data_IF_391624492429
#
_entry.id   IF_391624492429
#
_cell.length_a   1.000
_cell.length_b   1.000
_cell.length_c   1.000
_cell.angle_alpha   90.00
_cell.angle_beta   90.00
_cell.angle_gamma   90.00
#
_symmetry.space_group_name_H-M   'P 1'
#
loop_
_entity.id
_entity.type
_entity.pdbx_description
1 polymer ?
#
# COMPACT_ATOMS: atom_id res chain seq x y z
N UNK A 1 10.50 -0.34 13.86
CA UNK A 1 10.06 -1.64 12.81
C UNK A 1 8.89 -1.52 12.33
N UNK A 2 8.84 -2.36 10.71
CA UNK A 2 7.39 -1.60 9.75
C UNK A 2 6.87 -2.86 10.17
N UNK A 3 5.18 -2.66 10.53
CA UNK A 3 4.25 -3.60 11.02
C UNK A 3 3.35 -3.97 9.99
N UNK A 4 3.40 -3.25 8.68
CA UNK A 4 2.83 -3.49 7.85
C UNK A 4 3.44 -2.24 6.76
N UNK A 5 3.49 -2.78 5.46
CA UNK A 5 3.82 -2.34 4.33
C UNK A 5 2.72 -1.86 3.55
N UNK A 6 3.27 -0.87 2.11
CA UNK A 6 2.58 -0.04 1.62
C UNK A 6 1.62 -1.19 0.45
N UNK A 7 0.70 -0.85 0.46
CA UNK A 7 -0.26 -1.48 -0.38
C UNK A 7 -0.05 -1.55 -1.99
N UNK A 8 0.20 -2.43 -3.01
CA UNK A 8 0.10 -3.25 -4.03
C UNK A 8 -1.16 -2.48 -5.23
N UNK A 9 -1.07 -1.34 -5.41
CA UNK A 9 -2.07 -1.26 -6.27
C UNK A 9 -2.35 -0.83 -7.66
N UNK A 10 -0.83 -2.14 -8.29
CA UNK A 10 -0.35 -2.03 -9.19
C UNK A 10 -1.80 -3.23 -10.01
N UNK A 11 -2.27 -3.36 -9.53
CA UNK A 11 -3.84 -4.61 -10.01
C UNK A 11 -5.29 -3.60 -10.73
N UNK A 12 -5.25 -2.46 -9.75
CA UNK A 12 -6.25 -0.77 -9.70
C UNK A 12 -5.51 -0.37 -11.10
N UNK A 13 -4.70 0.28 -11.32
CA UNK A 13 -3.78 0.63 -12.32
C UNK A 13 -3.67 -0.18 -13.86
N UNK A 14 -3.77 -1.50 -13.73
CA UNK A 14 -3.85 -2.66 -14.93
C UNK A 14 -5.21 -3.07 -15.40
N UNK A 15 -6.07 -3.08 -14.30
CA UNK A 15 -7.58 -2.88 -14.57
C UNK A 15 -8.04 -1.61 -15.49
N UNK A 16 -7.85 -0.20 -14.54
CA UNK A 16 -7.93 0.42 -15.02
C UNK A 16 -7.42 1.18 -16.65
N UNK A 17 -6.62 0.48 -17.04
CA UNK A 17 -5.72 0.49 -17.98
C UNK A 17 -6.38 0.08 -19.41
N UNK A 18 -7.03 -1.42 -19.21
CA UNK A 18 -8.03 -2.60 -19.74
C UNK A 18 -9.51 -1.47 -19.87
N UNK A 19 -9.70 -1.00 -19.07
CA UNK A 19 -10.94 -0.15 -19.12
C UNK A 19 -10.74 0.86 -19.79
N UNK A 20 -9.73 1.85 -20.31
CA UNK A 20 -9.37 2.94 -21.10
C UNK A 20 -8.96 2.41 -22.32
N UNK A 21 -8.64 1.22 -22.72
CA UNK A 21 -8.12 0.32 -24.26
C UNK A 21 -9.83 0.42 -24.48
N UNK A 22 -11.12 -0.31 -24.20
CA UNK A 22 -12.06 -0.74 -24.32
C UNK A 22 -12.94 0.74 -23.88
N UNK A 23 -13.14 1.54 -23.34
CA UNK A 23 -14.02 2.46 -23.06
C UNK A 23 -14.17 3.23 -24.52
N UNK A 24 -15.30 3.76 -24.84
CA UNK A 24 -15.90 4.96 -25.62
C UNK A 24 -14.67 6.55 -25.00
N UNK A 25 -14.67 6.55 -26.39
CA UNK A 25 -13.65 8.11 -26.30
C UNK A 25 -14.50 9.11 -24.98
N UNK A 26 -15.88 9.18 -25.18
CA UNK A 26 -16.70 10.02 -23.86
C UNK A 26 -15.68 9.65 -22.55
N UNK A 27 -15.17 8.48 -22.47
CA UNK A 27 -15.14 8.21 -21.35
C UNK A 27 -13.66 8.12 -20.77
N UNK A 28 -12.62 7.92 -21.95
CA UNK A 28 -11.01 7.70 -21.80
C UNK A 28 -10.60 8.58 -20.69
N UNK A 29 -10.90 10.28 -20.70
CA UNK A 29 -10.29 11.24 -20.47
C UNK A 29 -10.88 10.91 -18.85
N UNK A 30 -11.63 10.63 -18.25
CA UNK A 30 -11.71 10.56 -16.80
C UNK A 30 -11.10 9.36 -16.04
N UNK A 31 -10.71 8.05 -17.63
CA UNK A 31 -10.35 6.51 -17.00
C UNK A 31 -8.69 7.37 -16.82
N UNK A 32 -8.16 7.82 -17.76
CA UNK A 32 -6.60 8.26 -18.05
C UNK A 32 -6.54 9.44 -16.61
N UNK A 33 -7.65 10.05 -16.07
CA UNK A 33 -7.20 11.42 -14.62
C UNK A 33 -7.37 10.55 -13.71
N UNK A 34 -8.19 9.56 -13.60
CA UNK A 34 -8.47 8.40 -12.38
C UNK A 34 -6.89 7.31 -12.75
N UNK A 35 -6.22 7.31 -13.26
CA UNK A 35 -4.93 6.53 -12.99
C UNK A 35 -3.54 7.61 -13.28
N UNK A 36 -3.71 8.96 -13.55
CA UNK A 36 -3.09 9.55 -13.29
C UNK A 36 -2.75 10.32 -11.63
N UNK A 37 -4.37 10.33 -11.24
CA UNK A 37 -3.83 10.39 -9.72
C UNK A 37 -3.53 9.36 -8.86
N UNK A 38 -4.12 8.08 -9.29
CA UNK A 38 -3.49 7.07 -8.19
C UNK A 38 -2.04 6.95 -8.43
N UNK A 39 -1.60 6.93 -9.61
CA UNK A 39 0.13 7.68 -9.83
C UNK A 39 0.36 8.31 -9.00
N UNK A 40 -0.04 9.65 -9.03
CA UNK A 40 0.65 10.57 -8.63
C UNK A 40 0.14 10.52 -6.73
N UNK A 41 -1.02 9.45 -6.11
CA UNK A 41 -0.45 9.71 -4.71
C UNK A 41 0.20 8.78 -4.38
N UNK A 42 0.22 7.52 -5.07
CA UNK A 42 1.57 6.51 -5.26
C UNK A 42 2.79 6.72 -5.07
N UNK A 43 3.03 7.97 -5.30
CA UNK A 43 4.01 8.44 -5.98
C UNK A 43 4.47 9.16 -4.43
N UNK A 44 3.89 9.83 -3.96
CA UNK A 44 3.83 10.77 -2.49
C UNK A 44 3.89 9.67 -1.17
N UNK A 45 3.01 8.96 -1.35
CA UNK A 45 2.95 7.54 -0.59
C UNK A 45 4.24 7.30 -0.22
N UNK A 46 4.83 6.46 -1.33
CA UNK A 46 5.84 5.46 -1.13
C UNK A 46 7.65 6.10 -1.31
N UNK A 47 7.14 7.65 -1.31
CA UNK A 47 8.51 8.22 -1.11
C UNK A 47 8.31 9.13 0.47
N UNK A 48 6.73 9.04 1.01
CA UNK A 48 6.80 9.03 2.24
C UNK A 48 7.75 7.81 3.33
N UNK A 49 6.73 6.60 2.85
CA UNK A 49 7.24 5.39 3.51
C UNK A 49 8.44 4.87 3.28
N UNK A 50 9.43 5.44 2.27
CA UNK A 50 10.53 4.99 2.11
C UNK A 50 11.51 6.10 2.98
N UNK A 51 11.33 7.28 3.53
CA UNK A 51 11.99 8.11 4.32
C UNK A 51 11.52 7.23 5.64
N UNK A 52 10.40 7.12 5.66
CA UNK A 52 10.14 6.55 7.29
C UNK A 52 10.93 5.61 7.95
N UNK A 53 10.65 4.08 6.48
CA UNK A 53 11.72 3.22 6.85
C UNK A 53 12.87 3.33 6.52
N UNK A 54 13.70 4.51 6.15
CA UNK A 54 14.72 4.81 6.52
C UNK A 54 15.65 4.86 7.91
N UNK A 55 14.43 6.12 8.39
CA UNK A 55 14.78 6.53 9.62
C UNK A 55 14.54 5.51 10.59
N UNK A 56 13.46 4.75 10.74
CA UNK A 56 12.69 3.85 11.64
C UNK A 56 12.63 2.46 11.92
N UNK A 57 12.58 2.03 10.52
CA UNK A 57 12.41 0.36 10.12
C UNK A 57 13.10 -0.11 10.99
N UNK A 58 14.60 0.34 11.46
CA UNK A 58 15.21 -0.67 12.48
C UNK A 58 14.78 -0.79 13.67
N UNK A 59 14.18 0.30 14.61
CA UNK A 59 14.15 1.03 15.60
C UNK A 59 13.12 -0.11 16.61
N UNK A 60 13.38 -0.69 17.39
CA UNK A 60 12.31 -1.05 18.59
C UNK A 60 11.85 -0.52 19.43
N UNK A 61 11.52 0.55 19.53
CA UNK A 61 11.06 1.54 20.62
C UNK A 61 9.55 2.34 19.31
N UNK A 62 10.00 2.22 17.76
CA UNK A 62 8.76 2.86 16.86
C UNK A 62 8.61 1.78 16.05
N UNK A 63 7.21 2.12 15.78
CA UNK A 63 6.39 0.93 14.76
C UNK A 63 5.47 1.81 13.74
N UNK A 64 5.58 1.08 12.59
CA UNK A 64 5.01 1.52 11.68
C UNK A 64 4.12 0.88 10.78
N UNK A 65 3.01 1.38 10.56
CA UNK A 65 2.23 0.46 9.52
C UNK A 65 1.57 1.86 8.37
N UNK A 66 1.81 1.55 7.01
CA UNK A 66 1.36 2.11 6.04
C UNK A 66 0.37 1.87 5.70
N UNK A 67 -0.72 2.39 4.63
CA UNK A 67 -1.58 2.41 4.18
C UNK A 67 -2.29 1.55 4.98
N UNK A 68 -2.52 1.87 6.25
CA UNK A 68 -4.00 0.97 6.93
C UNK A 68 -5.08 1.73 7.16
N UNK A 69 -5.97 0.85 6.74
CA UNK A 69 -7.28 0.82 6.40
C UNK A 69 -7.72 0.19 7.52
N UNK A 70 -8.90 0.52 8.82
CA UNK A 70 -9.73 -0.20 9.34
C UNK A 70 -10.93 0.28 9.30
N UNK A 71 -11.92 -0.38 9.65
CA UNK A 71 -13.14 -0.30 9.29
C UNK A 71 -14.06 -0.88 10.87
N UNK A 72 -15.09 -0.11 10.78
CA UNK A 72 -15.71 0.12 12.33
C UNK A 72 -17.13 0.54 11.71
N UNK A 73 -18.03 -0.84 11.78
CA UNK A 73 -19.31 -0.40 11.28
C UNK A 73 -19.46 -0.02 9.40
N UNK A 74 -20.15 1.28 9.72
CA UNK A 74 -20.23 2.09 8.17
C UNK A 74 -19.07 2.68 8.00
N UNK A 75 -18.19 2.76 8.92
CA UNK A 75 -17.18 4.31 8.92
C UNK A 75 -15.31 3.37 8.83
N UNK A 76 -14.65 4.10 8.28
CA UNK A 76 -13.38 3.72 7.81
C UNK A 76 -12.69 4.69 7.90
N UNK A 77 -11.23 4.11 8.65
CA UNK A 77 -10.35 4.96 8.94
C UNK A 77 -9.24 4.21 7.68
N UNK A 78 -8.73 5.27 7.06
CA UNK A 78 -7.75 5.34 6.13
C UNK A 78 -6.67 5.82 6.94
N UNK A 79 -5.88 5.44 6.79
CA UNK A 79 -4.09 5.93 7.30
C UNK A 79 -3.05 5.53 6.62
N UNK A 80 -2.55 6.78 5.70
CA UNK A 80 -1.45 6.51 4.66
C UNK A 80 -0.55 6.15 5.40
N UNK A 81 0.02 6.80 6.77
CA UNK A 81 0.88 6.00 7.85
C UNK A 81 0.70 6.33 8.98
N UNK A 82 0.76 5.32 9.86
CA UNK A 82 0.62 5.54 11.41
C UNK A 82 2.47 5.24 11.86
N UNK A 83 2.48 6.01 12.24
CA UNK A 83 3.56 5.64 13.19
C UNK A 83 3.20 5.97 15.06
N UNK A 84 3.88 4.78 15.79
CA UNK A 84 3.48 4.50 16.84
C UNK A 84 4.97 4.66 17.74
N UNK A 85 4.77 5.28 19.16
CA UNK A 85 6.16 5.10 19.75
C UNK A 85 6.07 4.41 21.33
N UNK A 86 6.49 3.34 21.52
CA UNK A 86 6.35 2.16 22.48
C UNK A 86 6.74 2.93 24.07
N UNK A 87 7.13 3.67 24.19
CA UNK A 87 7.50 4.50 25.53
C UNK A 87 6.44 5.47 25.82
N UNK A 88 6.02 6.26 24.60
CA UNK A 88 5.09 7.81 25.08
C UNK A 88 3.65 7.61 24.80
N UNK A 89 3.26 6.26 24.63
CA UNK A 89 1.70 5.75 24.28
C UNK A 89 1.04 6.98 23.21
N UNK A 90 1.96 7.18 22.13
CA UNK A 90 1.35 8.53 21.23
C UNK A 90 1.54 7.99 20.41
N UNK A 91 0.35 8.41 19.03
CA UNK A 91 0.69 7.39 17.71
C UNK A 91 0.42 9.12 16.97
N UNK A 92 1.13 8.61 15.67
CA UNK A 92 1.05 10.34 14.36
C UNK A 92 0.31 9.08 13.58
N UNK A 93 -1.05 9.69 12.98
CA UNK A 93 -1.36 9.49 11.88
C UNK A 93 -0.86 10.48 10.37
N UNK A 94 -0.38 10.21 9.84
CA UNK A 94 0.31 10.94 8.49
C UNK A 94 -0.24 10.80 7.30
N UNK A 95 -1.07 12.22 7.04
CA UNK A 95 -1.83 12.11 6.14
C UNK A 95 -0.81 12.58 4.86
N UNK A 96 -0.64 12.06 3.54
CA UNK A 96 0.74 12.31 2.69
C UNK A 96 -0.70 13.00 1.37
N UNK A 97 0.08 14.63 0.99
CA UNK A 97 -0.21 15.57 -0.09
C UNK A 97 1.22 15.34 -0.97
N UNK A 98 0.65 14.96 -1.90
CA UNK A 98 1.90 15.37 -3.08
C UNK A 98 1.72 16.10 -4.02
N UNK A 99 1.11 17.37 -4.03
CA UNK A 99 1.26 18.77 -4.82
C UNK A 99 2.04 19.50 -4.97
N UNK A 100 2.16 19.68 -6.77
CA UNK A 100 2.97 20.71 -6.76
C UNK A 100 2.96 22.19 -6.54
N UNK A 101 3.45 23.09 -6.24
CA UNK A 101 3.64 24.42 -5.99
C UNK A 101 3.62 24.60 -4.35
N UNK A 102 2.64 25.89 -4.17
CA UNK A 102 2.93 26.45 -2.56
C UNK A 102 1.15 26.46 -1.98
N UNK A 103 1.51 25.71 -1.47
CA UNK A 103 0.13 25.54 -0.49
C UNK A 103 0.04 26.81 1.03
N UNK A 104 -1.17 27.23 0.74
CA UNK A 104 -1.91 28.07 1.74
C UNK A 104 -2.98 27.46 2.40
N UNK A 105 -2.98 28.27 3.93
CA UNK A 105 -4.25 28.05 4.59
C UNK A 105 -4.59 29.81 5.09
N UNK A 106 -5.68 29.78 5.10
CA UNK A 106 -6.34 31.37 5.45
C UNK A 106 -6.68 31.29 6.92
N UNK A 107 -7.49 32.34 7.18
CA UNK A 107 -7.55 32.25 8.76
C UNK A 107 -9.10 31.68 9.16
N UNK A 108 -9.84 31.00 7.77
CA UNK A 108 -10.96 30.41 8.06
C UNK A 108 -10.62 28.94 7.94
N UNK A 109 -9.49 28.40 7.43
CA UNK A 109 -9.25 26.90 7.88
C UNK A 109 -9.37 26.76 6.34
N UNK A 110 -9.58 27.35 5.25
CA UNK A 110 -9.65 27.07 4.05
C UNK A 110 -7.79 26.80 3.14
N UNK A 111 -8.30 26.08 2.33
CA UNK A 111 -6.60 25.61 1.41
C UNK A 111 -6.80 25.69 0.30
N UNK A 112 -5.56 26.29 0.03
CA UNK A 112 -5.62 26.42 -1.34
C UNK A 112 -4.33 25.94 -2.15
N UNK A 113 -4.15 25.34 -3.13
CA UNK A 113 -2.79 24.88 -3.93
C UNK A 113 -2.49 26.02 -4.90
N UNK A 114 -1.56 26.36 -5.07
CA UNK A 114 -1.00 27.88 -6.27
C UNK A 114 -0.03 26.74 -7.17
N UNK A 115 -0.56 26.47 -8.14
CA UNK A 115 0.58 25.99 -9.40
C UNK A 115 0.77 26.88 -10.44
N UNK A 116 1.75 27.46 -10.98
CA UNK A 116 2.07 28.48 -12.04
C UNK A 116 1.17 29.59 -11.53
N UNK A 117 0.84 30.28 -10.61
CA UNK A 117 -0.08 31.25 -10.09
C UNK A 117 -1.36 31.34 -10.09
N UNK A 118 -2.16 29.86 -10.71
CA UNK A 118 -3.02 29.34 -10.77
C UNK A 118 -3.64 28.55 -9.20
N UNK A 119 -4.92 29.86 -8.52
CA UNK A 119 -4.96 28.71 -7.19
C UNK A 119 -6.26 27.66 -7.49
N UNK A 120 -6.07 27.05 -6.62
CA UNK A 120 -7.21 25.90 -6.31
C UNK A 120 -7.45 25.31 -5.26
N UNK A 121 -8.67 25.29 -4.87
CA UNK A 121 -9.26 24.81 -3.54
C UNK A 121 -8.86 23.52 -3.72
N UNK A 122 -8.53 23.17 -2.28
CA UNK A 122 -8.50 21.80 -1.63
C UNK A 122 -9.19 21.54 -0.51
N UNK A 123 -9.91 20.31 0.07
CA UNK A 123 -10.12 19.81 1.33
C UNK A 123 -8.90 19.77 2.00
N UNK A 124 -9.20 20.24 3.37
CA UNK A 124 -8.20 20.35 4.56
C UNK A 124 -7.98 19.35 4.57
N UNK A 125 -5.92 19.21 4.78
CA UNK A 125 -5.29 17.65 4.62
C UNK A 125 -5.34 17.90 5.92
N UNK A 126 -5.30 18.76 6.92
CA UNK A 126 -5.29 19.01 8.60
C UNK A 126 -6.76 18.17 9.61
N UNK A 127 -7.76 18.50 9.04
CA UNK A 127 -9.07 17.87 9.11
C UNK A 127 -9.33 16.17 8.16
N UNK A 128 -8.95 16.12 7.42
CA UNK A 128 -8.79 14.95 7.04
C UNK A 128 -7.69 14.27 8.18
N UNK A 129 -6.44 14.25 8.39
CA UNK A 129 -6.05 13.63 9.22
C UNK A 129 -6.48 13.48 10.57
N UNK A 130 -7.33 15.35 11.10
CA UNK A 130 -7.79 14.23 12.11
C UNK A 130 -8.76 13.83 12.63
N UNK A 131 -10.01 13.46 11.41
CA UNK A 131 -11.15 13.10 11.11
C UNK A 131 -10.19 10.92 11.31
N UNK A 132 -9.28 11.06 10.80
CA UNK A 132 -8.42 9.65 10.61
C UNK A 132 -7.97 9.64 12.45
N UNK A 133 -7.60 10.13 12.79
CA UNK A 133 -7.26 10.06 14.64
C UNK A 133 -8.35 9.77 15.34
N UNK A 134 -9.86 10.24 15.37
CA UNK A 134 -10.81 9.94 15.76
C UNK A 134 -11.25 8.79 15.55
N UNK A 135 -11.37 8.18 14.15
CA UNK A 135 -11.29 6.92 13.63
C UNK A 135 -10.62 6.19 14.21
N UNK A 136 -9.01 6.12 14.60
CA UNK A 136 -8.39 5.46 15.03
C UNK A 136 -8.91 5.16 16.66
N UNK A 137 -9.04 6.46 17.11
CA UNK A 137 -9.13 6.27 18.47
C UNK A 137 -10.52 5.37 19.42
N UNK A 138 -11.25 5.27 18.32
CA UNK A 138 -13.04 5.03 18.64
C UNK A 138 -12.19 3.34 18.12
N UNK A 139 -11.37 3.06 17.07
CA UNK A 139 -11.24 1.89 16.54
C UNK A 139 -10.45 0.91 17.68
N UNK A 140 -9.41 1.64 18.26
CA UNK A 140 -8.32 1.11 19.62
C UNK A 140 -9.60 0.76 20.62
N UNK A 141 -10.33 1.63 20.69
CA UNK A 141 -11.18 1.54 22.11
C UNK A 141 -12.06 0.54 22.10
N UNK A 142 -12.87 0.46 20.79
CA UNK A 142 -13.64 -1.12 20.25
C UNK A 142 -12.71 -2.29 20.70
N UNK A 143 -11.63 -1.99 20.54
CA UNK A 143 -10.56 -3.42 20.70
C UNK A 143 -9.43 -3.54 21.87
N UNK A 144 -10.47 -2.38 22.70
CA UNK A 144 -9.98 -2.73 24.40
C UNK A 144 -8.35 -1.99 24.30
N UNK A 145 -7.79 -1.84 23.51
CA UNK A 145 -6.30 -1.15 23.06
C UNK A 145 -6.23 0.45 24.37
N UNK A 146 -5.94 0.54 25.13
CA UNK A 146 -5.62 1.41 26.07
C UNK A 146 -4.48 2.06 26.12
N UNK A 147 -3.44 0.94 25.57
CA UNK A 147 -2.02 1.78 25.62
C UNK A 147 -1.61 3.17 24.52
N UNK A 148 -2.60 3.39 23.87
CA UNK A 148 -1.81 4.67 23.30
C UNK A 148 -3.06 5.73 23.66
N UNK A 149 -2.74 6.97 24.64
CA UNK A 149 -3.04 8.00 25.12
C UNK A 149 -3.33 9.03 24.32
N UNK A 150 -2.49 9.34 23.15
CA UNK A 150 -2.78 10.40 22.40
C UNK A 150 -2.37 10.46 21.15
N UNK A 151 -3.46 10.90 20.29
CA UNK A 151 -2.90 10.60 18.37
C UNK A 151 -2.87 11.84 18.21
N UNK A 152 -2.49 11.92 17.12
CA UNK A 152 -1.88 13.45 16.37
C UNK A 152 -1.67 13.56 14.74
N UNK A 153 -2.67 14.47 14.59
CA UNK A 153 -2.61 14.48 12.71
C UNK A 153 -1.40 15.05 12.31
N UNK A 154 -0.79 14.70 11.37
CA UNK A 154 0.37 15.31 10.78
C UNK A 154 -0.38 15.46 9.16
N UNK A 155 0.43 16.63 8.51
CA UNK A 155 0.25 16.48 6.92
C UNK A 155 1.60 16.70 6.44
N UNK A 156 1.83 15.61 5.85
CA UNK A 156 2.96 15.37 4.94
C UNK A 156 3.14 15.93 3.60
N UNK A 157 4.00 16.98 3.09
CA UNK A 157 3.73 17.16 1.74
C UNK A 157 5.36 17.01 0.72
N UNK A 158 5.02 17.04 -0.09
CA UNK A 158 6.22 16.69 -1.22
C UNK A 158 7.15 17.74 -1.11
N UNK A 159 8.99 17.25 -0.66
CA UNK A 159 9.75 18.21 -0.24
C UNK A 159 9.62 19.29 -1.50
N UNK A 160 9.69 19.16 -2.77
CA UNK A 160 9.01 20.26 -3.73
C UNK A 160 8.26 21.63 -3.60
N UNK A 161 7.29 21.07 -2.53
CA UNK A 161 5.84 22.12 -2.35
C UNK A 161 6.84 23.36 -1.61
N UNK A 162 6.32 24.28 -1.27
CA UNK A 162 6.10 25.10 -0.17
C UNK A 162 5.12 25.65 0.42
N UNK A 163 5.28 25.52 1.95
CA UNK A 163 3.75 26.09 2.57
C UNK A 163 4.22 27.61 3.33
N UNK A 164 3.31 28.13 3.41
CA UNK A 164 3.06 29.24 4.37
C UNK A 164 3.05 29.04 5.64
N UNK A 165 3.61 28.80 7.08
CA UNK A 165 3.57 28.71 8.05
C UNK A 165 3.12 29.34 9.11
N UNK A 166 3.38 30.86 8.62
CA UNK A 166 2.71 31.87 9.31
C UNK A 166 1.32 31.55 9.23
N UNK A 167 0.76 31.15 8.62
CA UNK A 167 -1.25 30.96 8.54
C UNK A 167 -1.20 29.93 8.96
N UNK A 168 -0.98 28.70 9.47
CA UNK A 168 -1.25 27.22 9.87
C UNK A 168 -1.82 27.70 10.74
N UNK A 169 -2.78 27.13 11.49
CA UNK A 169 -3.37 26.68 12.75
C UNK A 169 -1.97 26.35 13.67
N UNK A 170 -2.21 26.86 15.17
CA UNK A 170 -1.17 26.95 15.93
C UNK A 170 -0.97 25.59 16.67
N UNK A 171 -1.85 24.26 16.40
CA UNK A 171 -2.04 22.76 16.41
C UNK A 171 -1.17 22.36 15.25
N UNK A 172 -1.22 22.80 14.08
CA UNK A 172 -1.18 22.40 12.73
C UNK A 172 0.39 21.71 12.24
N UNK A 173 0.59 20.73 12.71
CA UNK A 173 1.66 19.87 12.07
C UNK A 173 1.90 19.57 10.55
N UNK A 174 2.42 20.72 10.20
CA UNK A 174 2.62 20.18 8.25
C UNK A 174 4.19 20.22 8.02
N UNK A 175 4.93 18.96 7.76
CA UNK A 175 6.14 18.79 7.49
C UNK A 175 6.30 18.58 6.28
N UNK A 176 7.35 18.62 5.91
CA UNK A 176 8.14 18.26 4.63
C UNK A 176 8.32 17.10 4.62
N UNK A 177 7.89 16.00 3.68
CA UNK A 177 8.72 14.05 4.13
C UNK A 177 9.96 14.01 3.87
N UNK A 178 10.29 14.84 3.74
CA UNK A 178 12.26 14.68 3.81
C UNK A 178 12.79 15.67 5.44
N UNK A 179 11.93 16.43 5.62
CA UNK A 179 12.27 16.65 7.28
C UNK A 179 11.76 16.06 8.07
N UNK A 180 10.44 15.03 7.77
CA UNK A 180 10.20 13.94 9.05
C UNK A 180 11.11 13.80 10.30
N UNK A 181 12.22 13.26 9.57
CA UNK A 181 12.71 12.62 10.88
C UNK A 181 13.66 14.00 11.78
N UNK A 182 13.59 14.98 11.19
CA UNK A 182 14.50 16.32 12.24
C UNK A 182 13.02 16.67 13.22
N UNK A 183 11.98 16.81 12.01
CA UNK A 183 10.44 17.28 12.83
C UNK A 183 10.72 16.07 14.26
N UNK A 184 10.39 14.93 13.87
CA UNK A 184 9.85 13.72 14.60
C UNK A 184 10.74 14.02 15.83
N UNK A 185 12.59 14.35 16.15
CA UNK A 185 13.30 14.17 16.73
C UNK A 185 13.04 15.39 18.14
N UNK A 186 12.76 16.47 17.35
CA UNK A 186 12.24 17.52 18.08
C UNK A 186 10.96 17.52 19.15
N UNK A 187 10.09 16.84 18.08
CA UNK A 187 8.33 16.38 18.81
C UNK A 187 8.82 15.68 20.42
N UNK A 188 9.47 14.07 19.84
CA UNK A 188 10.05 13.30 20.77
C UNK A 188 11.24 13.74 21.99
N UNK A 189 11.53 14.45 21.49
CA UNK A 189 12.89 15.27 22.37
C UNK A 189 12.51 16.63 23.24
N UNK A 190 11.51 17.09 23.06
CA UNK A 190 10.27 17.90 23.82
C UNK A 190 9.35 17.51 24.30
N UNK A 191 8.87 16.03 24.19
CA UNK A 191 8.68 15.39 25.32
C UNK A 191 9.13 14.64 26.26
N UNK A 192 10.43 14.26 25.86
CA UNK A 192 11.15 13.59 26.83
C UNK A 192 12.28 14.90 27.81
N UNK A 193 12.73 15.56 27.79
CA UNK A 193 13.28 16.39 28.12
C UNK A 193 12.83 17.01 29.76
N UNK A 194 11.74 17.37 29.81
CA UNK A 194 10.81 17.60 31.24
C UNK A 194 10.10 16.54 31.82
N UNK A 195 10.13 15.38 30.88
CA UNK A 195 9.39 14.05 31.59
C UNK A 195 10.36 12.71 31.93
N UNK A 196 10.87 12.90 31.56
CA UNK A 196 12.51 12.04 31.66
C UNK A 196 12.93 11.75 33.27
N UNK A 197 12.88 13.27 34.06
CA UNK A 197 13.43 13.12 35.13
C UNK A 197 12.13 13.18 36.18
N UNK A 198 11.01 13.33 35.45
CA UNK A 198 9.78 12.81 36.63
C UNK A 198 9.20 11.35 35.95
N UNK A 199 10.06 11.12 35.31
CA UNK A 199 9.75 9.60 34.60
C UNK A 199 10.05 8.66 35.22
N UNK A 200 11.62 8.54 35.51
CA UNK A 200 12.37 7.91 36.85
C UNK A 200 11.27 7.07 38.25
N UNK A 201 10.14 8.38 38.45
CA UNK A 201 9.62 7.83 39.62
C UNK A 201 7.54 7.51 39.29
N UNK A 202 7.39 7.86 37.61
CA UNK A 202 6.01 7.28 38.06
C UNK A 202 5.75 6.37 36.33
N UNK A 203 6.59 6.37 35.36
CA UNK A 203 6.42 5.86 34.27
C UNK A 203 7.07 4.66 33.90
N UNK A 204 7.15 3.29 34.89
CA UNK A 204 7.36 2.45 34.25
C UNK A 204 5.65 1.83 34.00
N UNK A 205 4.63 2.62 34.18
CA UNK A 205 3.04 2.76 34.13
C UNK A 205 2.53 2.59 32.78
N UNK A 206 2.94 3.43 32.04
CA UNK A 206 2.37 3.77 30.76
C UNK A 206 2.59 3.40 29.47
N UNK A 207 4.51 3.32 29.74
CA UNK A 207 5.00 2.44 28.33
C UNK A 207 4.54 1.25 28.12
N UNK A 208 4.52 0.84 26.53
CA UNK A 208 4.43 -0.87 26.36
C UNK A 208 5.30 -1.50 26.69
N UNK A 209 5.23 -2.79 26.96
CA UNK A 209 6.41 -3.93 26.69
C UNK A 209 6.70 -4.15 25.35
N UNK A 210 7.51 -4.68 24.85
CA UNK A 210 7.94 -5.56 23.71
C UNK A 210 7.00 -6.32 22.80
N UNK A 211 6.69 -7.06 24.15
CA UNK A 211 5.74 -8.23 23.90
C UNK A 211 3.74 -7.49 23.61
N UNK A 212 3.95 -6.95 24.27
CA UNK A 212 2.48 -5.65 24.25
C UNK A 212 2.62 -4.78 22.73
N UNK A 213 3.87 -4.14 22.47
CA UNK A 213 4.14 -3.37 21.31
C UNK A 213 4.02 -3.83 19.96
N UNK A 214 4.13 -5.40 20.34
CA UNK A 214 4.29 -6.39 19.11
C UNK A 214 3.22 -6.85 18.73
N UNK A 215 2.52 -7.01 20.07
CA UNK A 215 1.24 -7.87 19.75
C UNK A 215 0.47 -6.68 18.95
N UNK A 216 0.32 -5.44 19.48
CA UNK A 216 -0.86 -4.16 19.21
C UNK A 216 0.13 -3.98 17.31
N UNK A 217 1.36 -4.25 16.94
CA UNK A 217 1.19 -3.88 15.63
C UNK A 217 0.54 -5.84 14.83
N UNK A 218 0.89 -6.57 15.29
CA UNK A 218 0.26 -7.85 14.67
C UNK A 218 -1.23 -7.43 14.72
N UNK A 219 -2.20 -7.14 15.75
CA UNK A 219 -3.31 -6.44 15.51
C UNK A 219 -3.67 -5.77 14.49
N UNK A 220 -2.94 -4.51 14.45
CA UNK A 220 -3.58 -3.21 13.40
C UNK A 220 -2.83 -4.06 12.11
N UNK A 221 -1.91 -4.67 11.84
CA UNK A 221 -1.61 -5.43 10.53
C UNK A 221 -2.60 -6.57 10.38
N UNK A 222 -3.16 -7.30 10.95
CA UNK A 222 -3.89 -8.42 10.78
C UNK A 222 -5.86 -7.51 10.29
N UNK A 223 -6.00 -6.20 11.14
CA UNK A 223 -7.51 -5.80 10.91
C UNK A 223 -7.18 -5.13 9.44
N UNK A 224 -5.84 -4.84 8.84
CA UNK A 224 -6.42 -4.04 7.67
C UNK A 224 -6.86 -5.01 6.72
N UNK A 225 -8.12 -3.57 6.36
CA UNK A 225 -8.97 -4.65 5.50
C UNK A 225 -8.70 -3.40 3.60
N UNK A 226 -7.64 -4.49 3.10
CA UNK A 226 -7.27 -3.51 1.46
C UNK A 226 -8.74 -3.11 0.92
N UNK A 227 -9.03 -1.89 -0.02
CA UNK A 227 -9.52 -0.87 -0.40
C UNK A 227 -9.99 -2.01 -1.74
N UNK A 228 -10.99 -2.58 -1.68
CA UNK A 228 -11.94 -2.90 -3.37
C UNK A 228 -12.48 -2.36 -4.21
N UNK A 229 -12.20 -1.90 -5.40
CA UNK A 229 -12.71 -0.66 -6.14
C UNK A 229 -13.57 -1.46 -7.62
N UNK A 230 -14.87 -1.08 -7.64
CA UNK A 230 -15.71 -1.42 -8.86
C UNK A 230 -15.22 -0.27 -9.32
N UNK A 231 -14.09 -0.32 -10.64
CA UNK A 231 -13.89 0.81 -11.32
C UNK A 231 -14.56 1.41 -12.11
N UNK A 232 -15.31 0.09 -13.02
CA UNK A 232 -16.13 -0.03 -14.14
C UNK A 232 -17.82 0.94 -13.51
N UNK A 233 -18.04 0.42 -12.41
CA UNK A 233 -19.23 1.30 -11.61
C UNK A 233 -18.92 2.64 -11.13
N UNK A 234 -17.96 2.65 -10.39
CA UNK A 234 -17.01 4.20 -9.99
C UNK A 234 -17.38 4.86 -11.31
N UNK A 235 -16.49 4.56 -12.54
CA UNK A 235 -16.90 5.37 -13.37
C UNK A 235 -17.86 5.30 -14.33
N UNK A 236 -19.04 5.01 -13.88
CA UNK A 236 -20.04 4.68 -14.82
C UNK A 236 -20.12 4.24 -16.16
N UNK A 237 -19.56 3.25 -16.23
CA UNK A 237 -19.23 2.60 -17.36
C UNK A 237 -20.37 1.28 -17.97
N UNK A 238 -20.61 1.28 -19.13
CA UNK A 238 -22.03 0.13 -18.97
C UNK A 238 -21.14 -1.06 -18.72
N UNK A 239 -22.03 -1.94 -18.34
CA UNK A 239 -21.59 -3.34 -17.81
C UNK A 239 -21.84 -3.86 -19.22
N UNK A 240 -20.46 -4.70 -19.20
CA UNK A 240 -20.48 -5.24 -20.90
C UNK A 240 -21.16 -6.84 -20.73
N UNK A 241 -22.43 -7.16 -20.18
CA UNK A 241 -23.64 -7.78 -20.25
C UNK A 241 -24.20 -6.88 -20.88
N UNK A 242 -24.22 -7.17 -22.36
CA UNK A 242 -24.98 -6.97 -23.14
C UNK A 242 -24.84 -7.92 -24.72
N UNK A 243 -25.82 -9.32 -25.17
CA UNK A 243 -26.21 -9.70 -25.98
C UNK A 243 -25.27 -11.02 -26.18
N UNK A 244 -25.07 -12.03 -25.56
CA UNK A 244 -25.85 -13.34 -26.69
C UNK A 244 -25.94 -14.39 -25.93
N UNK A 245 -27.31 -14.37 -25.97
CA UNK A 245 -28.25 -15.56 -25.40
C UNK A 245 -27.32 -16.83 -26.05
N UNK A 246 -27.34 -18.08 -25.06
CA UNK A 246 -26.61 -19.53 -25.09
C UNK A 246 -27.39 -20.46 -24.08
N UNK A 247 -28.00 -21.15 -24.12
CA UNK A 247 -29.00 -21.83 -23.43
C UNK A 247 -28.16 -22.83 -21.78
N UNK A 248 -29.38 -22.79 -20.96
CA UNK A 248 -28.76 -23.59 -19.76
C UNK A 248 -28.12 -24.79 -19.90
N UNK A 249 -26.93 -24.81 -19.37
CA UNK A 249 -26.21 -26.70 -19.44
C UNK A 249 -26.33 -26.44 -17.50
N UNK A 250 -26.73 -27.64 -17.23
CA UNK A 250 -26.73 -28.26 -16.10
C UNK A 250 -25.11 -28.50 -15.27
N UNK A 251 -25.60 -28.57 -14.11
CA UNK A 251 -25.15 -28.73 -12.70
C UNK A 251 -23.39 -29.98 -13.65
N UNK A 252 -22.41 -30.03 -12.88
CA UNK A 252 -21.40 -31.11 -13.21
C UNK A 252 -20.22 -30.55 -12.99
N UNK A 253 -19.24 -30.64 -11.79
CA UNK A 253 -17.98 -30.65 -11.34
C UNK A 253 -16.92 -29.98 -12.47
N UNK A 254 -16.64 -29.08 -11.30
CA UNK A 254 -15.51 -28.51 -11.63
C UNK A 254 -13.77 -29.09 -11.75
N UNK A 255 -13.67 -29.42 -12.65
CA UNK A 255 -12.02 -30.03 -12.90
C UNK A 255 -11.27 -28.96 -13.54
N UNK A 256 -10.52 -28.61 -12.95
CA UNK A 256 -9.01 -27.40 -12.97
C UNK A 256 -8.71 -27.86 -14.38
N UNK A 257 -9.32 -26.26 -15.13
CA UNK A 257 -8.60 -26.33 -16.63
C UNK A 257 -6.92 -25.43 -16.66
N UNK A 258 -6.02 -26.65 -16.95
CA UNK A 258 -5.08 -26.36 -17.05
C UNK A 258 -4.97 -25.34 -18.34
N UNK A 259 -4.73 -24.45 -18.22
CA UNK A 259 -4.37 -23.60 -19.33
C UNK A 259 -3.08 -23.51 -20.22
N UNK A 260 -3.09 -24.22 -21.39
CA UNK A 260 -2.25 -24.90 -22.18
C UNK A 260 -1.52 -24.15 -22.44
N UNK A 261 0.01 -24.40 -22.10
CA UNK A 261 1.22 -23.58 -22.59
C UNK A 261 1.75 -23.50 -23.67
N UNK A 262 1.10 -23.78 -24.78
CA UNK A 262 1.35 -23.76 -26.01
C UNK A 262 1.08 -21.51 -26.46
N UNK A 263 2.68 -21.62 -26.36
CA UNK A 263 2.92 -20.49 -26.74
C UNK A 263 2.57 -19.06 -26.11
N UNK A 264 2.72 -18.52 -25.40
CA UNK A 264 3.42 -17.02 -24.39
C UNK A 264 3.46 -15.93 -25.53
N UNK A 265 2.31 -15.76 -26.99
CA UNK A 265 2.27 -14.83 -27.69
C UNK A 265 1.72 -13.14 -26.94
N UNK A 266 2.12 -12.45 -27.11
CA UNK A 266 1.65 -11.24 -26.59
C UNK A 266 2.47 -10.44 -25.45
N UNK A 267 1.88 -9.57 -24.69
CA UNK A 267 3.00 -8.58 -23.65
C UNK A 267 1.91 -9.09 -22.47
N UNK A 268 0.87 -9.97 -21.93
CA UNK A 268 0.58 -10.74 -20.79
C UNK A 268 0.09 -9.19 -20.29
N UNK A 269 -0.10 -9.63 -18.86
CA UNK A 269 0.13 -10.68 -18.34
C UNK A 269 -0.92 -11.84 -18.07
N UNK A 270 0.19 -12.97 -17.85
CA UNK A 270 -0.79 -14.03 -17.89
C UNK A 270 -0.62 -14.83 -15.85
N UNK A 271 -1.39 -15.64 -15.83
CA UNK A 271 -1.59 -15.98 -14.77
C UNK A 271 -1.71 -17.21 -14.50
N UNK A 272 -0.89 -18.28 -13.81
CA UNK A 272 -0.67 -19.82 -13.65
C UNK A 272 -1.45 -19.71 -12.31
N UNK A 273 -1.99 -20.75 -12.62
CA UNK A 273 -2.66 -21.06 -11.29
C UNK A 273 -2.07 -22.49 -10.87
N UNK A 274 -1.28 -23.10 -9.75
CA UNK A 274 -0.58 -24.01 -9.51
C UNK A 274 -0.82 -24.30 -8.51
N UNK A 275 -1.01 -25.74 -8.14
CA UNK A 275 -1.24 -26.19 -6.31
C UNK A 275 -0.38 -25.68 -5.21
N UNK A 276 0.47 -24.74 -5.68
CA UNK A 276 1.27 -24.16 -4.28
C UNK A 276 0.98 -22.79 -4.30
N UNK A 277 0.45 -22.07 -5.18
CA UNK A 277 0.14 -20.39 -5.22
C UNK A 277 0.02 -20.27 -7.05
N UNK A 278 0.38 -18.67 -7.06
CA UNK A 278 0.11 -18.02 -8.19
C UNK A 278 1.15 -17.92 -8.73
N UNK A 279 1.70 -18.12 -10.10
CA UNK A 279 2.72 -17.22 -11.16
C UNK A 279 2.34 -16.62 -11.93
N UNK A 280 2.95 -15.35 -12.11
CA UNK A 280 2.87 -14.29 -12.95
C UNK A 280 3.61 -14.06 -13.98
N UNK A 281 3.34 -13.97 -15.45
CA UNK A 281 4.64 -13.81 -16.05
C UNK A 281 3.90 -12.48 -17.38
N UNK A 282 4.98 -11.62 -17.12
CA UNK A 282 4.45 -10.16 -18.06
C UNK A 282 5.80 -10.05 -19.02
N UNK A 283 5.25 -9.39 -20.04
CA UNK A 283 6.55 -8.48 -20.93
C UNK A 283 7.38 -7.63 -20.57
N UNK A 284 7.81 -7.40 -19.96
CA UNK A 284 8.97 -5.94 -19.49
C UNK A 284 9.47 -5.13 -20.72
N UNK A 285 9.06 -3.59 -21.09
CA UNK A 285 9.52 -3.10 -22.39
C UNK A 285 10.95 -3.38 -23.49
N UNK A 286 11.77 -4.28 -22.37
CA UNK A 286 13.15 -4.35 -22.89
C UNK A 286 12.78 -5.47 -23.83
N UNK A 287 11.53 -6.06 -24.38
CA UNK A 287 11.59 -7.65 -24.68
C UNK A 287 11.39 -8.42 -23.56
N UNK A 288 12.21 -8.57 -22.65
CA UNK A 288 12.04 -10.07 -21.44
C UNK A 288 10.82 -10.06 -21.15
N UNK A 289 10.81 -11.42 -20.11
CA UNK A 289 9.52 -11.93 -19.61
C UNK A 289 10.36 -11.93 -17.74
N UNK A 290 9.29 -10.93 -17.11
CA UNK A 290 9.48 -10.98 -16.04
C UNK A 290 8.75 -12.23 -14.97
N UNK A 291 8.90 -13.26 -14.43
CA UNK A 291 8.33 -14.22 -13.64
C UNK A 291 8.01 -13.77 -12.08
N UNK A 292 6.84 -13.39 -11.86
CA UNK A 292 6.93 -13.51 -10.09
C UNK A 292 5.99 -14.77 -9.49
N UNK A 293 5.84 -14.97 -8.32
CA UNK A 293 5.29 -16.21 -7.75
C UNK A 293 5.16 -15.48 -6.14
N UNK A 294 4.19 -15.80 -5.51
CA UNK A 294 3.28 -16.31 -4.75
C UNK A 294 4.64 -16.86 -3.35
N UNK A 295 4.75 -16.28 -2.28
CA UNK A 295 5.33 -16.69 -1.10
C UNK A 295 5.52 -17.95 -0.46
N UNK A 296 5.13 -19.10 -1.02
CA UNK A 296 5.04 -19.92 -0.87
C UNK A 296 6.56 -20.98 -0.77
N UNK A 297 7.05 -21.55 0.13
CA UNK A 297 8.19 -22.47 0.11
C UNK A 297 9.17 -23.02 -1.31
N UNK A 298 7.45 -23.89 -1.45
CA UNK A 298 7.65 -24.83 -3.09
C UNK A 298 7.62 -24.33 -4.30
N UNK A 299 6.59 -22.40 -4.48
CA UNK A 299 6.81 -22.03 -5.09
C UNK A 299 8.02 -21.47 -5.62
N UNK A 300 8.60 -20.62 -4.09
CA UNK A 300 9.92 -20.10 -4.42
C UNK A 300 10.84 -20.71 -4.90
N UNK A 301 10.99 -21.91 -4.67
CA UNK A 301 12.12 -23.52 -4.68
C UNK A 301 11.68 -23.67 -6.53
N UNK A 302 10.90 -24.28 -6.79
CA UNK A 302 10.40 -24.29 -8.35
C UNK A 302 10.97 -23.06 -9.22
N UNK A 303 10.27 -22.21 -8.93
CA UNK A 303 10.95 -20.96 -9.87
C UNK A 303 12.10 -20.28 -9.64
N UNK A 304 12.60 -20.18 -8.59
CA UNK A 304 14.73 -20.19 -8.50
C UNK A 304 15.19 -21.82 -9.16
N UNK A 305 14.90 -22.92 -9.20
CA UNK A 305 15.45 -23.78 -10.08
C UNK A 305 15.00 -23.91 -11.30
N UNK A 306 13.88 -23.62 -11.81
CA UNK A 306 13.94 -23.32 -13.27
C UNK A 306 14.50 -22.28 -14.10
N UNK A 307 14.58 -20.89 -13.22
CA UNK A 307 15.27 -19.48 -13.44
C UNK A 307 16.58 -19.89 -13.54
N UNK A 308 17.29 -20.69 -12.94
CA UNK A 308 18.76 -20.72 -12.29
C UNK A 308 19.34 -21.20 -14.12
N UNK A 309 20.37 -19.86 -14.67
CA UNK A 309 21.33 -20.01 -15.49
C UNK A 309 20.34 -19.77 -17.16
N UNK A 310 19.21 -19.53 -16.44
CA UNK A 310 18.06 -19.02 -18.14
C UNK A 310 17.62 -17.57 -17.49
N UNK A 311 17.61 -17.20 -16.68
CA UNK A 311 17.24 -16.19 -16.05
C UNK A 311 18.00 -15.00 -15.59
N UNK A 312 17.88 -13.68 -15.02
CA UNK A 312 18.42 -13.01 -14.19
C UNK A 312 17.57 -12.47 -13.19
N UNK A 313 18.01 -12.97 -11.59
CA UNK A 313 17.13 -12.53 -10.46
C UNK A 313 17.41 -10.85 -10.49
N UNK A 314 16.34 -10.20 -10.45
CA UNK A 314 16.40 -8.42 -10.32
C UNK A 314 16.12 -8.59 -8.68
N UNK A 315 16.52 -8.06 -7.43
CA UNK A 315 16.79 -8.19 -6.22
C UNK A 315 15.65 -6.61 -6.01
N UNK A 316 15.93 -5.69 -6.24
CA UNK A 316 14.92 -4.60 -6.88
C UNK A 316 13.25 -4.84 -6.76
N UNK A 317 12.90 -5.33 -7.40
CA UNK A 317 11.52 -6.23 -7.71
C UNK A 317 11.50 -7.24 -7.79
N UNK A 318 12.11 -8.02 -7.30
CA UNK A 318 12.05 -9.49 -6.94
C UNK A 318 10.99 -10.25 -7.93
N UNK A 319 11.49 -10.22 -9.00
CA UNK A 319 11.49 -11.40 -10.16
C UNK A 319 12.26 -11.67 -11.07
N UNK A 320 12.33 -12.77 -11.76
CA UNK A 320 13.59 -12.96 -12.28
C UNK A 320 13.21 -12.75 -13.76
N UNK A 321 13.79 -12.19 -14.70
CA UNK A 321 13.75 -11.88 -16.01
C UNK A 321 14.06 -13.14 -16.82
N UNK A 322 13.56 -13.46 -18.10
CA UNK A 322 14.16 -14.15 -19.35
C UNK A 322 13.91 -13.83 -20.23
N UNK A 323 14.77 -14.23 -21.45
CA UNK A 323 14.32 -14.07 -22.60
C UNK A 323 13.02 -14.71 -23.39
N UNK A 324 12.46 -14.05 -24.32
CA UNK A 324 11.62 -14.76 -25.44
C UNK A 324 11.57 -16.28 -25.18
N UNK A 325 12.61 -16.93 -25.80
CA UNK A 325 13.29 -18.05 -26.32
C UNK A 325 13.12 -19.09 -25.29
N UNK A 326 13.36 -18.10 -23.62
CA UNK A 326 13.51 -19.19 -22.62
C UNK A 326 11.93 -19.50 -21.86
N UNK A 327 10.67 -18.52 -21.83
CA UNK A 327 9.99 -18.16 -20.88
C UNK A 327 8.84 -19.72 -21.10
N UNK A 328 8.66 -20.27 -22.36
CA UNK A 328 7.80 -21.70 -22.45
C UNK A 328 8.29 -22.34 -21.71
N UNK A 329 9.23 -22.98 -21.53
CA UNK A 329 10.47 -23.98 -21.52
C UNK A 329 10.15 -23.67 -19.47
N UNK A 330 11.01 -22.68 -19.30
CA UNK A 330 10.78 -22.13 -17.58
C UNK A 330 9.51 -22.30 -16.64
N UNK A 331 8.16 -21.45 -17.88
CA UNK A 331 6.66 -21.88 -17.25
C UNK A 331 6.81 -23.37 -16.85
N UNK A 332 6.58 -24.40 -17.59
CA UNK A 332 6.44 -25.76 -17.64
C UNK A 332 7.50 -26.66 -17.23
N UNK A 333 8.85 -26.13 -16.87
CA UNK A 333 9.72 -27.06 -15.56
C UNK A 333 8.82 -26.41 -14.49
N UNK A 334 8.60 -25.17 -14.02
CA UNK A 334 7.89 -24.65 -12.51
C UNK A 334 6.41 -24.88 -12.30
N UNK A 335 5.53 -25.28 -13.21
CA UNK A 335 4.26 -26.47 -13.01
C UNK A 335 4.74 -27.30 -12.65
N UNK A 336 5.63 -28.39 -13.54
CA UNK A 336 6.03 -29.73 -12.90
C UNK A 336 6.51 -29.69 -12.09
N UNK A 337 7.40 -28.90 -11.47
CA UNK A 337 8.00 -29.07 -10.18
C UNK A 337 7.46 -28.93 -9.18
N UNK A 338 6.42 -27.85 -9.41
CA UNK A 338 5.10 -27.23 -8.36
C UNK A 338 4.52 -28.66 -7.89
N UNK A 339 3.91 -29.30 -9.09
CA UNK A 339 3.32 -30.37 -8.92
C UNK A 339 3.79 -32.08 -8.52
N UNK A 340 4.93 -32.24 -8.73
CA UNK A 340 5.79 -33.21 -7.83
C UNK A 340 5.76 -32.43 -6.31
N UNK A 341 6.38 -31.99 -6.18
CA UNK A 341 6.50 -31.63 -5.04
C UNK A 341 5.26 -31.70 -4.00
N UNK A 342 4.54 -31.28 -4.81
CA UNK A 342 2.69 -31.35 -3.61
C UNK A 342 1.92 -32.74 -3.72
N UNK A 343 2.44 -33.49 -4.52
CA UNK A 343 2.37 -34.98 -4.64
C UNK A 343 3.45 -35.66 -3.64
N UNK A 344 4.64 -35.59 -3.71
CA UNK A 344 5.21 -35.86 -2.67
C UNK A 344 5.20 -35.67 -1.17
N UNK A 345 4.85 -34.68 -0.73
CA UNK A 345 4.13 -34.19 0.54
C UNK A 345 2.66 -34.51 0.82
N UNK A 346 1.97 -35.20 -0.07
CA UNK A 346 0.67 -35.99 0.32
C UNK A 346 0.82 -37.86 0.71
N UNK A 347 2.00 -38.24 0.36
CA UNK A 347 2.37 -39.60 -0.02
C UNK A 347 2.98 -39.35 1.72
N UNK A 348 3.82 -38.26 2.41
CA UNK A 348 4.88 -38.38 3.65
C UNK A 348 3.52 -38.00 4.54
#
# INVERSE_FOLDING_TARGET
>A
MIWKDADDRSGDIAQLERLLESAPEKHQSRISKQIANIRSGQSGERRAAHFLGREFGTSQSIGIAHDLRLELGDEVAQIDHLVIHRYQATAWVLETKNYAGRITCDEHGDWTVWNRGKPRDIPSPLNQARRQCELLSRWLEANDIAAIDKIQPVVLISPTSSVDRSKLPGEAHVVKSDNFGEWWRRQSEKLGTGTALLMMGKHFLKGMSEEAFEALGQRLAAAHRPSQYDWQAMLGLPSSRGSTEYPAAENGQLQPQVADVRELTGDGPWTFQTAAGELKVSRIPDGRFAIRNDRSDVMIEAVKTSCKGRGQWMPRYRNWLLAESEITEVIRDIISMVARSCLERRES
#
